data_IF_534284641899
#
_entry.id   IF_534284641899
#
_cell.length_a   1.000
_cell.length_b   1.000
_cell.length_c   1.000
_cell.angle_alpha   90.00
_cell.angle_beta   90.00
_cell.angle_gamma   90.00
#
_symmetry.space_group_name_H-M   'P 1'
#
loop_
_entity.id
_entity.type
_entity.pdbx_description
1 polymer ?
#
# COMPACT_ATOMS: atom_id res chain seq x y z
N UNK A 1 -24.50 -11.00 -26.23
CA UNK A 1 -23.63 -11.77 -26.16
C UNK A 1 -22.56 -11.50 -25.07
N UNK A 2 -21.99 -13.00 -24.70
CA UNK A 2 -21.29 -12.95 -23.29
C UNK A 2 -20.01 -12.18 -23.34
N UNK A 3 -19.35 -11.62 -22.36
CA UNK A 3 -18.24 -10.83 -22.16
C UNK A 3 -17.19 -12.09 -22.34
N UNK A 4 -17.30 -12.67 -22.84
CA UNK A 4 -15.83 -13.58 -23.70
C UNK A 4 -14.77 -12.88 -24.53
N UNK A 5 -13.52 -13.20 -24.95
CA UNK A 5 -12.90 -12.47 -25.74
C UNK A 5 -12.19 -10.85 -25.48
N UNK A 6 -12.16 -10.67 -23.87
CA UNK A 6 -10.77 -9.68 -24.29
C UNK A 6 -9.86 -9.85 -23.43
N UNK A 7 -9.46 -11.60 -23.59
CA UNK A 7 -8.17 -11.92 -22.86
C UNK A 7 -7.26 -12.12 -24.06
N UNK A 8 -6.37 -10.58 -24.77
CA UNK A 8 -5.48 -10.96 -25.40
C UNK A 8 -4.37 -11.60 -24.45
N UNK A 9 -4.15 -13.04 -24.68
CA UNK A 9 -2.88 -13.67 -24.41
C UNK A 9 -1.50 -12.62 -24.55
N UNK A 10 -0.73 -12.92 -23.79
CA UNK A 10 0.59 -11.83 -23.97
C UNK A 10 1.51 -12.59 -25.06
N UNK A 11 1.98 -11.93 -25.95
CA UNK A 11 2.21 -12.34 -27.60
C UNK A 11 3.47 -12.96 -27.09
N UNK A 12 3.53 -14.82 -27.35
CA UNK A 12 4.99 -15.20 -27.09
C UNK A 12 6.27 -14.54 -27.56
N UNK A 13 6.93 -14.64 -26.28
CA UNK A 13 8.04 -13.45 -26.30
C UNK A 13 8.08 -13.00 -24.73
N UNK A 14 7.20 -12.54 -24.46
CA UNK A 14 7.34 -11.32 -23.22
C UNK A 14 8.20 -12.58 -22.04
N UNK A 15 9.32 -11.77 -21.24
CA UNK A 15 10.00 -12.05 -20.28
C UNK A 15 9.12 -12.12 -19.39
N UNK A 16 8.49 -13.24 -18.38
CA UNK A 16 8.15 -13.40 -16.84
C UNK A 16 8.88 -13.21 -16.17
N UNK A 17 8.88 -12.58 -15.17
CA UNK A 17 9.48 -12.60 -13.99
C UNK A 17 8.42 -13.33 -12.84
N UNK A 18 8.53 -14.13 -12.09
CA UNK A 18 8.06 -14.52 -11.08
C UNK A 18 8.56 -14.01 -9.87
N UNK A 19 7.77 -13.34 -8.99
CA UNK A 19 7.99 -12.43 -7.56
C UNK A 19 8.46 -13.63 -6.63
N UNK A 20 9.54 -14.04 -6.01
CA UNK A 20 10.26 -14.87 -5.15
C UNK A 20 9.73 -13.86 -4.24
N UNK A 21 8.53 -13.70 -3.76
CA UNK A 21 8.16 -13.25 -2.31
C UNK A 21 8.47 -11.34 -2.26
N UNK A 22 9.13 -11.22 -3.02
CA UNK A 22 9.22 -9.37 -3.26
C UNK A 22 8.09 -8.36 -2.72
N UNK A 23 7.89 -7.53 -2.67
CA UNK A 23 6.70 -6.58 -3.05
C UNK A 23 6.79 -5.70 -4.51
N UNK A 24 5.65 -5.68 -4.99
CA UNK A 24 5.22 -5.23 -6.04
C UNK A 24 6.31 -3.98 -6.60
N UNK A 25 6.10 -3.17 -5.97
CA UNK A 25 6.82 -1.79 -6.01
C UNK A 25 8.83 -2.52 -5.65
N UNK A 26 8.71 -2.70 -5.33
CA UNK A 26 10.23 -3.33 -5.26
C UNK A 26 10.66 -4.25 -6.64
N UNK A 27 9.62 -4.81 -7.33
CA UNK A 27 9.98 -5.64 -8.34
C UNK A 27 10.42 -5.14 -9.71
N UNK A 28 8.64 -3.73 -9.53
CA UNK A 28 8.75 -3.02 -10.68
C UNK A 28 10.00 -2.01 -10.84
N UNK A 29 10.88 -1.23 -9.59
CA UNK A 29 11.97 -1.05 -9.40
C UNK A 29 13.16 -1.82 -10.12
N UNK A 30 13.12 -2.98 -9.49
CA UNK A 30 14.21 -4.05 -10.55
C UNK A 30 14.04 -3.94 -11.75
N UNK A 31 12.82 -4.08 -11.98
CA UNK A 31 12.66 -4.72 -13.26
C UNK A 31 13.06 -3.16 -14.37
N UNK A 32 12.86 -2.33 -13.67
CA UNK A 32 13.03 -0.51 -14.76
C UNK A 32 14.74 -0.60 -14.27
N UNK A 33 15.63 -0.65 -13.10
CA UNK A 33 16.67 -0.47 -12.84
C UNK A 33 17.33 -1.83 -14.06
N UNK A 34 16.66 -2.73 -14.19
CA UNK A 34 18.13 -3.65 -14.70
C UNK A 34 17.35 -3.53 -16.51
N UNK A 35 16.91 -2.96 -16.64
CA UNK A 35 16.74 -2.52 -18.30
C UNK A 35 17.07 -1.16 -18.43
N UNK A 36 17.85 -0.96 -19.53
CA UNK A 36 17.73 0.04 -20.71
C UNK A 36 16.55 0.44 -20.94
N UNK A 37 15.97 1.32 -20.78
CA UNK A 37 14.30 1.57 -20.93
C UNK A 37 14.72 2.71 -22.11
N UNK A 38 15.23 1.92 -23.00
CA UNK A 38 15.60 3.73 -24.15
C UNK A 38 15.21 3.53 -25.41
N UNK A 39 13.94 3.18 -25.31
CA UNK A 39 13.24 3.62 -26.94
C UNK A 39 11.36 3.44 -26.71
N UNK A 40 10.83 4.48 -27.89
CA UNK A 40 9.50 4.20 -27.79
C UNK A 40 9.27 2.87 -28.08
N UNK A 41 8.40 2.62 -27.00
CA UNK A 41 7.47 0.92 -27.14
C UNK A 41 7.95 -0.01 -25.96
N UNK A 42 9.31 0.58 -25.40
CA UNK A 42 8.93 -0.29 -24.42
C UNK A 42 8.23 0.00 -22.68
N UNK A 43 8.10 -0.68 -22.21
CA UNK A 43 6.76 -0.75 -21.01
C UNK A 43 6.48 -1.94 -20.31
N UNK A 44 5.77 -1.98 -19.32
CA UNK A 44 5.70 -2.75 -17.82
C UNK A 44 3.75 -3.16 -18.17
N UNK A 45 3.39 -4.41 -18.48
CA UNK A 45 2.45 -4.68 -18.41
C UNK A 45 1.66 -5.31 -16.90
N UNK A 46 0.63 -4.90 -16.53
CA UNK A 46 0.27 -5.43 -15.39
C UNK A 46 -1.38 -6.32 -15.79
N UNK A 47 -1.46 -7.47 -14.91
CA UNK A 47 -2.60 -7.89 -15.68
C UNK A 47 -3.07 -8.21 -14.31
N UNK A 48 -4.47 -8.61 -14.01
CA UNK A 48 -5.42 -8.57 -12.64
C UNK A 48 -6.40 -9.89 -13.30
N UNK A 49 -6.03 -11.14 -12.59
CA UNK A 49 -7.05 -12.32 -12.90
C UNK A 49 -7.44 -12.76 -11.61
N UNK A 50 -9.15 -12.47 -11.43
CA UNK A 50 -9.51 -13.19 -9.99
C UNK A 50 -9.22 -14.53 -10.62
N UNK A 51 -9.22 -15.91 -9.54
CA UNK A 51 -9.12 -17.10 -9.23
C UNK A 51 -10.30 -17.57 -8.44
N UNK A 52 -11.60 -17.88 -8.62
CA UNK A 52 -12.36 -18.30 -7.75
C UNK A 52 -12.18 -19.43 -6.70
N UNK A 53 -12.66 -19.75 -5.66
CA UNK A 53 -12.45 -20.75 -5.00
C UNK A 53 -11.59 -20.63 -3.85
N UNK A 54 -11.16 -21.76 -3.01
CA UNK A 54 -10.19 -21.34 -1.77
C UNK A 54 -9.15 -21.87 -2.54
N UNK A 55 -8.01 -21.55 -1.26
CA UNK A 55 -6.38 -21.55 -1.66
C UNK A 55 -5.94 -22.80 -2.20
N UNK A 56 -6.52 -23.89 -1.77
CA UNK A 56 -6.13 -25.20 -1.99
C UNK A 56 -6.37 -25.73 -3.70
N UNK A 57 -7.72 -25.15 -3.48
CA UNK A 57 -8.60 -25.52 -5.04
C UNK A 57 -8.06 -24.73 -5.98
N UNK A 58 -7.54 -23.24 -5.92
CA UNK A 58 -6.82 -22.26 -6.68
C UNK A 58 -5.26 -23.19 -7.32
N UNK A 59 -4.62 -24.05 -6.69
CA UNK A 59 -3.51 -24.26 -6.64
C UNK A 59 -3.37 -25.23 -7.00
N UNK A 60 -4.37 -26.15 -6.73
CA UNK A 60 -4.20 -27.53 -7.93
C UNK A 60 -4.79 -27.22 -9.07
N UNK A 61 -5.62 -26.30 -9.50
CA UNK A 61 -6.35 -25.89 -10.91
C UNK A 61 -5.79 -24.83 -11.92
N UNK A 62 -4.51 -24.02 -10.76
CA UNK A 62 -3.76 -22.96 -11.20
C UNK A 62 -2.19 -23.27 -11.55
N UNK A 63 -1.74 -24.32 -10.78
CA UNK A 63 -0.51 -24.85 -10.54
C UNK A 63 1.02 -23.64 -10.73
N UNK A 64 0.64 -23.28 -12.24
CA UNK A 64 1.35 -22.46 -12.61
C UNK A 64 1.44 -21.04 -12.39
N UNK A 65 0.19 -20.50 -11.89
CA UNK A 65 0.17 -19.51 -11.15
C UNK A 65 -0.07 -18.82 -10.12
N UNK A 66 -0.23 -19.83 -9.25
CA UNK A 66 0.15 -19.67 -7.42
C UNK A 66 0.72 -21.00 -7.17
N UNK A 67 1.85 -20.95 -6.74
CA UNK A 67 2.91 -22.00 -5.67
C UNK A 67 2.53 -22.01 -4.33
N UNK A 68 3.49 -22.47 -3.49
CA UNK A 68 3.72 -22.65 -2.25
C UNK A 68 4.56 -21.34 -1.49
N UNK A 69 5.33 -20.21 -2.66
CA UNK A 69 5.81 -19.47 -2.04
C UNK A 69 4.91 -18.21 -2.34
N UNK A 70 3.91 -18.25 -2.99
CA UNK A 70 3.01 -17.07 -3.47
C UNK A 70 2.52 -16.15 -2.18
N UNK A 71 2.74 -15.22 -1.75
CA UNK A 71 2.31 -14.37 -0.85
C UNK A 71 0.82 -14.62 -0.80
N UNK A 72 0.84 -14.71 0.98
CA UNK A 72 -0.78 -14.51 0.83
C UNK A 72 -1.07 -13.39 1.48
N UNK A 73 -1.12 -12.37 1.10
CA UNK A 73 -2.00 -11.05 1.61
C UNK A 73 -3.58 -11.13 2.36
N UNK A 74 -3.69 -11.56 3.71
CA UNK A 74 -4.87 -11.17 4.27
C UNK A 74 -4.81 -9.51 4.01
N UNK A 75 -6.42 -9.15 3.86
CA UNK A 75 -6.63 -7.94 3.73
C UNK A 75 -6.25 -6.74 4.66
N UNK A 76 -5.21 -5.60 3.59
CA UNK A 76 -3.79 -5.17 4.17
C UNK A 76 -3.31 -5.67 5.35
N UNK A 77 -3.18 -6.95 5.60
CA UNK A 77 -2.34 -7.31 6.29
C UNK A 77 -2.85 -7.30 8.25
N UNK A 78 -4.13 -6.77 8.51
CA UNK A 78 -4.60 -6.97 9.48
C UNK A 78 -5.46 -7.44 9.97
N UNK A 79 -5.77 -8.20 11.11
CA UNK A 79 -6.71 -9.18 11.65
C UNK A 79 -7.95 -8.26 11.43
N UNK A 80 -8.90 -8.78 10.78
CA UNK A 80 -10.25 -8.09 11.04
C UNK A 80 -10.94 -7.90 12.50
N UNK A 81 -10.88 -9.04 13.17
CA UNK A 81 -11.25 -9.29 14.69
C UNK A 81 -10.23 -8.49 15.45
N UNK A 82 -10.84 -7.50 15.66
CA UNK A 82 -9.77 -6.64 17.38
C UNK A 82 -10.41 -7.40 18.39
N UNK A 83 -9.69 -8.48 19.19
CA UNK A 83 -9.95 -8.96 20.21
C UNK A 83 -10.40 -8.03 21.54
N UNK A 84 -11.15 -8.61 21.81
CA UNK A 84 -11.58 -7.80 23.61
C UNK A 84 -11.10 -8.25 24.55
N UNK A 85 -10.07 -7.52 24.80
CA UNK A 85 -8.82 -7.69 25.75
C UNK A 85 -9.81 -8.62 27.19
N UNK A 86 -9.55 -10.05 26.99
CA UNK A 86 -9.95 -10.59 28.32
C UNK A 86 -9.71 -10.34 29.48
N UNK A 87 -10.27 -9.43 30.32
CA UNK A 87 -10.19 -9.42 31.74
C UNK A 87 -10.51 -10.10 32.00
N UNK A 88 -9.66 -11.29 32.57
CA UNK A 88 -10.66 -12.88 33.51
C UNK A 88 -9.51 -14.19 32.84
N UNK A 89 -8.34 -14.22 33.23
CA UNK A 89 -7.94 -15.32 33.54
C UNK A 89 -6.56 -15.17 34.50
N UNK A 90 -7.01 -15.88 35.45
CA UNK A 90 -5.84 -15.92 36.68
C UNK A 90 -4.32 -15.47 36.05
N UNK A 91 -3.41 -14.78 35.87
CA UNK A 91 -2.07 -14.83 36.23
C UNK A 91 -1.29 -14.02 34.49
N UNK A 92 -2.06 -13.47 33.97
CA UNK A 92 -1.56 -12.65 33.29
C UNK A 92 -1.46 -11.11 32.92
N UNK A 93 -0.43 -10.73 33.69
CA UNK A 93 0.14 -9.11 33.58
C UNK A 93 0.41 -8.53 32.40
N UNK A 94 -0.58 -7.99 32.00
CA UNK A 94 -0.65 -7.82 30.36
C UNK A 94 -1.27 -7.38 29.62
N UNK A 95 -2.49 -6.82 30.25
CA UNK A 95 -3.98 -6.24 29.81
C UNK A 95 -3.42 -5.00 28.30
N UNK A 96 -3.09 -5.76 27.22
CA UNK A 96 -2.44 -4.70 26.40
C UNK A 96 -3.88 -4.24 25.70
N UNK A 97 -4.44 -3.34 25.95
CA UNK A 97 -5.82 -2.58 25.05
C UNK A 97 -4.75 -2.49 23.47
N UNK A 98 -5.28 -3.15 22.87
CA UNK A 98 -4.80 -2.87 21.34
C UNK A 98 -5.46 -1.47 20.83
N UNK A 99 -4.95 -0.19 21.27
CA UNK A 99 -5.76 1.03 20.46
C UNK A 99 -5.24 0.97 19.28
N UNK A 100 -5.25 0.25 18.23
CA UNK A 100 -5.25 0.16 16.86
C UNK A 100 -5.93 1.49 15.90
N UNK A 101 -5.47 2.30 15.57
CA UNK A 101 -6.01 3.26 15.03
C UNK A 101 -5.80 3.63 13.29
N UNK A 102 -7.29 3.21 12.73
CA UNK A 102 -7.37 2.72 11.13
C UNK A 102 -7.50 4.40 10.65
N UNK A 103 -6.59 4.64 9.79
CA UNK A 103 -6.35 5.81 9.08
C UNK A 103 -6.55 5.39 7.54
N UNK A 104 -7.86 6.11 7.05
CA UNK A 104 -8.09 5.95 5.39
C UNK A 104 -7.83 7.49 4.96
N UNK A 105 -6.66 7.57 4.11
CA UNK A 105 -6.17 8.91 2.96
C UNK A 105 -7.33 8.24 1.93
N UNK A 106 -8.19 9.28 1.85
CA UNK A 106 -9.49 8.85 1.39
C UNK A 106 -9.37 9.71 -0.40
N UNK A 107 -9.46 10.77 0.13
CA UNK A 107 -9.41 12.14 -1.31
C UNK A 107 -9.28 13.53 -0.55
N UNK A 108 -8.79 14.15 -1.73
CA UNK A 108 -8.28 16.09 -1.77
C UNK A 108 -8.58 16.42 -3.28
N UNK A 109 -8.97 17.75 -3.04
CA UNK A 109 -9.27 18.71 -3.85
C UNK A 109 -8.14 19.98 -4.06
N UNK A 110 -7.24 19.97 -5.25
CA UNK A 110 -6.57 21.07 -4.63
C UNK A 110 -6.65 21.94 -6.38
N UNK A 111 -7.01 23.47 -6.26
CA UNK A 111 -6.72 24.54 -7.44
C UNK A 111 -5.34 24.60 -7.31
N UNK A 112 -5.14 24.61 -8.57
CA UNK A 112 -4.01 24.98 -9.32
C UNK A 112 -3.62 26.29 -9.20
N UNK A 113 -4.54 27.32 -8.45
CA UNK A 113 -4.30 28.94 -8.70
C UNK A 113 -3.87 29.48 -9.55
N UNK A 114 -3.36 30.24 -10.00
CA UNK A 114 -2.82 31.31 -11.38
C UNK A 114 -1.53 29.94 -12.25
N UNK A 115 -1.41 28.75 -12.02
CA UNK A 115 -0.31 28.34 -12.86
C UNK A 115 -1.31 27.40 -13.62
N UNK A 116 -0.67 27.26 -15.56
CA UNK A 116 -1.40 26.17 -16.21
C UNK A 116 -1.43 24.95 -15.51
N UNK A 117 -0.66 24.31 -15.29
CA UNK A 117 -0.51 22.75 -14.72
C UNK A 117 -0.98 22.51 -13.08
N UNK A 118 -1.90 21.27 -13.20
CA UNK A 118 -2.22 21.21 -11.98
C UNK A 118 -0.39 20.85 -10.87
N UNK A 119 -0.59 20.60 -9.66
CA UNK A 119 0.43 20.38 -8.89
C UNK A 119 0.31 18.60 -8.54
N UNK A 120 1.63 18.58 -8.42
CA UNK A 120 1.77 16.96 -7.74
C UNK A 120 1.78 17.09 -5.99
N UNK A 121 0.93 16.30 -5.97
CA UNK A 121 0.31 16.36 -4.61
C UNK A 121 0.91 15.51 -3.60
N UNK A 122 1.43 15.00 -2.47
CA UNK A 122 2.13 13.79 -1.51
C UNK A 122 0.89 14.35 0.20
N UNK A 123 0.71 13.46 0.38
CA UNK A 123 -0.02 14.12 1.75
C UNK A 123 1.52 13.21 2.65
N UNK A 124 1.96 14.14 3.47
CA UNK A 124 2.81 13.34 4.85
C UNK A 124 1.66 13.11 5.89
N UNK A 125 1.79 12.18 6.55
CA UNK A 125 0.87 11.74 8.11
C UNK A 125 2.29 11.64 8.87
N UNK A 126 2.14 12.30 10.09
CA UNK A 126 2.87 11.87 11.30
C UNK A 126 1.83 11.49 12.81
N UNK A 127 2.62 11.24 13.30
CA UNK A 127 1.75 11.14 14.58
C UNK A 127 2.90 12.03 15.58
N UNK A 128 2.11 12.96 16.25
CA UNK A 128 2.84 13.91 17.68
C UNK A 128 2.49 13.96 19.07
N UNK A 129 3.53 13.89 19.52
CA UNK A 129 3.00 13.73 21.41
C UNK A 129 2.59 15.59 21.09
N UNK A 130 2.65 15.68 23.10
CA UNK A 130 2.09 16.81 23.35
C UNK A 130 2.87 18.39 22.88
N UNK A 131 4.46 18.04 22.49
CA UNK A 131 4.56 18.99 22.62
C UNK A 131 5.41 18.96 20.98
N UNK A 132 4.43 18.64 19.62
CA UNK A 132 4.44 18.52 18.97
C UNK A 132 5.79 17.98 17.94
N UNK A 133 6.66 16.95 19.19
CA UNK A 133 7.53 15.87 19.01
C UNK A 133 6.73 14.84 18.05
N UNK A 134 7.50 14.04 16.71
CA UNK A 134 6.79 13.30 15.70
C UNK A 134 7.61 11.64 16.95
N UNK A 135 6.43 10.82 17.13
CA UNK A 135 6.42 9.59 17.58
C UNK A 135 7.08 8.59 17.12
N UNK A 136 7.95 8.23 17.42
CA UNK A 136 8.74 7.14 16.25
C UNK A 136 8.16 5.70 16.08
N UNK A 137 8.09 5.14 14.81
CA UNK A 137 7.45 3.91 14.37
C UNK A 137 6.21 3.17 14.99
N UNK A 138 5.65 4.20 15.32
CA UNK A 138 3.55 4.10 15.40
C UNK A 138 2.94 4.05 14.05
N UNK A 139 3.57 3.95 13.36
CA UNK A 139 2.68 3.99 11.94
C UNK A 139 3.09 2.62 11.07
N UNK A 140 2.02 2.17 10.75
CA UNK A 140 2.35 0.65 9.87
C UNK A 140 1.75 0.75 8.60
N UNK A 141 2.05 0.98 7.30
CA UNK A 141 1.56 1.08 6.05
C UNK A 141 0.96 0.15 5.20
N UNK A 142 1.03 -1.13 5.78
CA UNK A 142 0.46 -2.86 5.42
C UNK A 142 1.81 -3.13 4.75
N UNK A 143 1.00 -3.93 3.94
CA UNK A 143 1.98 -5.09 2.90
C UNK A 143 3.35 -5.70 3.59
N UNK A 144 3.22 -5.94 4.69
CA UNK A 144 4.75 -6.74 5.39
C UNK A 144 5.61 -5.71 5.43
N UNK A 145 5.10 -4.62 5.46
CA UNK A 145 6.45 -3.08 5.56
C UNK A 145 6.41 -2.95 7.20
N UNK A 146 7.24 -2.68 7.94
CA UNK A 146 8.11 -2.11 9.06
C UNK A 146 7.11 -0.84 9.75
N UNK A 147 7.17 -0.81 10.97
CA UNK A 147 6.86 0.39 11.26
C UNK A 147 7.55 1.86 11.05
N UNK A 148 6.99 2.62 10.75
CA UNK A 148 7.77 4.15 10.25
C UNK A 148 7.13 5.07 11.01
N UNK A 149 7.35 6.17 11.07
CA UNK A 149 7.46 7.46 11.77
C UNK A 149 7.09 8.64 10.85
N UNK A 150 7.06 8.25 9.45
CA UNK A 150 6.16 9.29 8.86
C UNK A 150 5.17 8.38 7.74
N UNK A 151 4.34 8.46 7.04
CA UNK A 151 4.16 7.74 6.06
C UNK A 151 3.69 9.32 4.92
N UNK A 152 4.17 8.56 3.91
CA UNK A 152 3.93 9.25 2.44
C UNK A 152 3.07 8.93 1.67
N UNK A 153 1.99 9.44 0.66
CA UNK A 153 1.08 9.24 -0.33
C UNK A 153 1.24 8.38 -1.52
N UNK A 154 0.73 8.27 -1.95
CA UNK A 154 1.28 7.94 -3.62
C UNK A 154 0.93 9.64 -4.42
N UNK A 155 1.70 9.92 -5.11
CA UNK A 155 1.58 11.17 -6.03
C UNK A 155 0.89 11.07 -7.47
N UNK A 156 -0.43 11.17 -8.01
CA UNK A 156 -0.72 11.45 -8.87
C UNK A 156 -0.24 12.47 -9.67
N UNK A 157 -0.01 12.27 -10.66
CA UNK A 157 0.80 13.70 -11.58
C UNK A 157 -0.91 14.38 -12.18
N UNK A 158 -0.62 15.81 -11.83
CA UNK A 158 -1.35 16.67 -12.44
C UNK A 158 -3.20 16.67 -12.02
N UNK A 159 -3.02 15.70 -11.02
CA UNK A 159 -4.64 15.74 -10.77
C UNK A 159 -5.58 16.36 -9.81
N UNK A 160 -6.24 16.92 -10.39
CA UNK A 160 -7.03 17.93 -9.38
C UNK A 160 -7.41 16.92 -8.35
N UNK A 161 -8.70 16.21 -8.46
CA UNK A 161 -9.07 15.17 -7.58
C UNK A 161 -8.12 14.01 -7.27
N UNK A 162 -7.54 14.26 -6.45
CA UNK A 162 -6.70 13.31 -5.41
C UNK A 162 -7.34 11.96 -4.90
N UNK A 163 -7.08 10.90 -5.12
CA UNK A 163 -7.89 9.45 -4.84
C UNK A 163 -7.19 8.49 -4.53
N UNK A 164 -6.46 8.73 -3.20
CA UNK A 164 -5.37 7.94 -2.63
C UNK A 164 -5.91 6.47 -2.31
N UNK A 165 -6.86 6.73 -1.39
CA UNK A 165 -7.70 5.15 -1.00
C UNK A 165 -6.70 4.50 -0.25
N UNK A 166 -5.99 5.03 0.62
CA UNK A 166 -4.90 4.34 1.31
C UNK A 166 -5.24 4.28 2.51
N UNK A 167 -4.76 2.77 2.50
CA UNK A 167 -5.22 2.74 4.37
C UNK A 167 -4.44 2.32 5.33
N UNK A 168 -3.34 2.69 6.61
CA UNK A 168 -2.77 3.06 7.29
C UNK A 168 -3.24 2.72 8.66
N UNK A 169 -2.53 1.83 9.56
CA UNK A 169 -2.76 1.70 10.34
C UNK A 169 -1.52 1.92 11.75
N UNK A 170 -2.50 2.62 12.76
CA UNK A 170 -0.92 3.20 14.06
C UNK A 170 -1.50 2.44 14.91
N UNK A 171 -0.52 2.12 15.49
CA UNK A 171 -0.29 0.98 16.69
C UNK A 171 -0.57 1.93 18.20
N UNK A 172 -0.89 1.76 19.34
CA UNK A 172 -1.02 2.35 20.34
C UNK A 172 -0.28 3.22 20.59
N UNK A 173 -0.81 4.28 20.07
CA UNK A 173 -0.43 5.48 19.91
C UNK A 173 -0.20 6.61 21.92
N UNK A 174 0.47 6.39 22.52
CA UNK A 174 0.73 6.89 23.85
C UNK A 174 -0.77 7.62 24.68
N UNK A 175 -0.87 7.83 25.35
CA UNK A 175 -1.84 8.70 26.26
C UNK A 175 -1.51 9.99 26.23
N UNK A 176 -2.06 11.02 25.81
CA UNK A 176 -2.32 12.07 25.57
C UNK A 176 -1.70 12.39 23.92
N UNK A 177 -1.10 11.47 23.41
CA UNK A 177 -0.55 11.79 21.88
C UNK A 177 -1.81 12.53 21.24
N UNK A 178 -1.52 13.38 20.12
CA UNK A 178 -2.77 14.49 18.88
C UNK A 178 -2.55 13.15 17.95
N UNK A 179 -3.84 12.88 17.75
CA UNK A 179 -4.53 12.31 16.43
C UNK A 179 -3.52 12.69 15.35
N UNK A 180 -3.15 11.37 14.69
CA UNK A 180 -2.14 11.70 13.16
C UNK A 180 -2.68 13.02 12.42
N UNK A 181 -1.51 13.99 12.19
CA UNK A 181 -1.29 15.19 12.13
C UNK A 181 -1.20 14.73 10.19
N UNK A 182 -2.09 15.05 9.21
CA UNK A 182 -1.95 15.26 8.06
C UNK A 182 -1.34 16.81 7.17
N UNK A 183 -0.23 16.76 6.70
CA UNK A 183 -0.02 17.70 5.82
C UNK A 183 0.14 17.46 4.45
N UNK A 184 -0.32 18.23 3.81
CA UNK A 184 -0.23 18.31 2.47
C UNK A 184 1.50 19.14 2.01
N UNK A 185 2.18 18.02 1.02
CA UNK A 185 2.74 19.02 0.64
C UNK A 185 3.65 18.47 -0.85
N UNK A 186 4.10 19.81 -1.33
CA UNK A 186 4.52 19.11 -2.76
C UNK A 186 6.05 17.95 -2.73
N UNK A 187 5.86 17.44 -3.26
CA UNK A 187 6.60 16.40 -3.45
C UNK A 187 8.63 16.38 -4.04
N UNK A 188 9.59 16.21 -3.27
CA UNK A 188 10.56 16.73 -3.53
C UNK A 188 10.80 16.97 -5.18
N UNK A 189 11.60 17.71 -5.87
CA UNK A 189 11.92 17.28 -7.22
C UNK A 189 12.83 16.46 -7.98
N UNK A 190 13.25 14.80 -7.18
CA UNK A 190 13.82 13.81 -7.27
C UNK A 190 12.74 13.24 -7.46
N UNK A 191 11.13 13.06 -6.85
CA UNK A 191 10.36 12.29 -7.31
C UNK A 191 9.63 12.45 -8.42
N UNK A 192 9.78 13.23 -9.15
CA UNK A 192 8.70 13.68 -10.77
C UNK A 192 8.79 12.81 -11.84
N UNK A 193 9.93 11.23 -11.56
CA UNK A 193 9.84 10.76 -13.08
C UNK A 193 9.34 9.36 -12.78
#
# INVERSE_FOLDING_TARGET
APLGDLLQTPRAGVPRAAADSDFLPTMIRRAVEGRDINHKGQGLWVSLKMLGGDLVQVRRDHPHLVDRSTAVARKLGYPEVIMPGKRGARGVSGGDIRNDIYVTLVQGEFDKGSKKTQKNVEVTMRVCDQAGGVVPNVIFPGAGDGPASEYRSVVYYQQRHQRWMETVKVCDPPPGCDPPRLHPSLPPPSRTE
#
